data_IF_263960813982
#
_entry.id   IF_263960813982
#
_cell.length_a   1.000
_cell.length_b   1.000
_cell.length_c   1.000
_cell.angle_alpha   90.00
_cell.angle_beta   90.00
_cell.angle_gamma   90.00
#
_symmetry.space_group_name_H-M   'P 1'
#
loop_
_entity.id
_entity.type
_entity.pdbx_description
1 polymer ?
#
# COMPACT_ATOMS: atom_id res chain seq x y z
N UNK A 1 -15.78 9.41 1.36
CA UNK A 1 -14.84 8.91 1.01
C UNK A 1 -14.29 8.21 -0.60
N UNK A 2 -14.44 9.10 -1.66
CA UNK A 2 -14.52 8.19 -3.01
C UNK A 2 -13.66 7.39 -3.28
N UNK A 3 -14.46 6.07 -3.45
CA UNK A 3 -13.03 4.65 -3.63
C UNK A 3 -12.19 5.25 -5.23
N UNK A 4 -10.92 5.34 -4.74
CA UNK A 4 -10.05 5.86 -6.24
C UNK A 4 -10.04 4.49 -7.03
N UNK A 5 -10.57 4.35 -8.36
CA UNK A 5 -10.54 3.28 -9.22
C UNK A 5 -9.21 3.63 -9.76
N UNK A 6 -8.32 4.24 -10.04
CA UNK A 6 -7.08 5.17 -10.36
C UNK A 6 -5.79 5.73 -9.61
N UNK A 7 -5.07 4.65 -10.15
CA UNK A 7 -3.50 5.64 -9.31
C UNK A 7 -3.80 6.75 -9.97
N UNK A 8 -3.94 7.93 -8.97
CA UNK A 8 -3.26 9.14 -9.36
C UNK A 8 -1.96 9.79 -10.08
N UNK A 9 -1.93 10.69 -10.84
CA UNK A 9 -1.13 11.33 -12.07
C UNK A 9 0.46 11.68 -10.88
N UNK A 10 0.55 11.19 -10.04
CA UNK A 10 1.54 11.29 -9.07
C UNK A 10 2.59 9.55 -8.69
N UNK A 11 3.95 10.25 -8.31
CA UNK A 11 4.82 9.15 -8.44
C UNK A 11 4.61 8.41 -7.14
N UNK A 12 4.61 6.95 -7.18
CA UNK A 12 4.98 5.98 -6.17
C UNK A 12 5.89 5.58 -5.68
N UNK A 13 5.59 4.28 -4.45
CA UNK A 13 6.93 3.68 -3.89
C UNK A 13 6.47 2.14 -3.19
N UNK A 14 7.47 1.62 -3.54
CA UNK A 14 7.59 0.39 -2.69
C UNK A 14 6.78 0.23 -1.68
N UNK A 15 6.02 -0.25 -0.90
CA UNK A 15 5.97 -0.42 0.56
C UNK A 15 6.48 -1.61 0.91
N UNK A 16 7.36 -0.51 2.04
CA UNK A 16 8.17 -1.96 3.15
C UNK A 16 7.70 -1.60 5.09
N UNK A 17 6.93 -2.72 5.47
CA UNK A 17 6.54 -2.55 6.58
C UNK A 17 7.13 -1.85 7.54
N UNK A 18 8.59 -1.67 7.48
CA UNK A 18 9.06 -1.04 8.89
C UNK A 18 9.26 0.34 8.34
N UNK A 19 8.78 0.51 7.78
CA UNK A 19 8.49 2.33 7.93
C UNK A 19 7.09 2.47 8.22
N UNK A 20 6.03 1.26 8.46
CA UNK A 20 5.02 1.64 8.51
C UNK A 20 4.37 2.94 9.76
N UNK A 21 5.18 3.04 10.62
CA UNK A 21 5.28 4.11 12.34
C UNK A 21 5.26 5.03 11.47
N UNK A 22 6.45 5.18 10.80
CA UNK A 22 6.60 6.84 10.01
C UNK A 22 5.54 7.31 9.21
N UNK A 23 5.07 6.21 7.97
CA UNK A 23 3.58 6.58 7.39
C UNK A 23 2.14 7.01 7.85
N UNK A 24 2.44 6.53 8.94
CA UNK A 24 0.66 6.29 9.70
C UNK A 24 1.37 7.46 10.93
N UNK A 25 2.20 8.26 11.04
CA UNK A 25 2.30 9.18 12.10
C UNK A 25 2.30 10.18 11.52
N UNK A 26 2.54 10.55 9.59
CA UNK A 26 1.99 11.66 8.85
C UNK A 26 2.20 11.67 7.76
N UNK A 27 1.26 12.41 6.78
CA UNK A 27 0.66 12.29 5.41
C UNK A 27 2.25 11.99 4.62
N UNK A 28 2.54 11.27 3.86
CA UNK A 28 3.67 11.51 3.33
C UNK A 28 3.46 11.76 1.74
N UNK A 29 4.56 12.74 0.77
CA UNK A 29 4.29 13.04 -0.80
C UNK A 29 4.08 12.07 -1.55
N UNK A 30 3.90 10.97 -1.01
CA UNK A 30 3.62 9.90 -2.25
C UNK A 30 2.11 10.14 -2.96
N UNK A 31 2.19 9.48 -4.00
CA UNK A 31 0.49 8.93 -4.62
C UNK A 31 0.03 8.03 -4.20
N UNK A 32 0.73 7.09 -4.11
CA UNK A 32 0.15 5.79 -3.96
C UNK A 32 1.42 5.10 -3.53
N UNK A 33 1.38 3.81 -3.13
CA UNK A 33 1.72 2.59 -2.45
C UNK A 33 2.09 1.33 -3.65
N UNK A 34 3.45 0.77 -3.71
CA UNK A 34 3.11 -0.60 -4.47
C UNK A 34 3.07 -1.97 -3.47
N UNK A 35 2.80 -2.71 -3.54
CA UNK A 35 2.50 -3.80 -2.73
C UNK A 35 2.48 -5.39 -3.52
N UNK A 36 3.05 -5.88 -3.26
CA UNK A 36 3.45 -7.41 -3.98
C UNK A 36 2.28 -8.35 -3.44
N UNK A 37 1.55 -8.99 -4.26
CA UNK A 37 -0.19 -9.48 -3.66
C UNK A 37 0.42 -10.96 -2.22
N UNK A 38 1.66 -11.47 -3.28
CA UNK A 38 1.91 -12.79 -2.83
C UNK A 38 2.42 -12.35 -0.91
N UNK A 39 2.98 -11.36 -0.48
CA UNK A 39 2.85 -10.72 0.75
C UNK A 39 1.54 -10.83 1.78
N UNK A 40 0.66 -11.22 0.94
CA UNK A 40 -0.65 -10.78 1.73
C UNK A 40 -1.64 -12.27 1.63
N UNK A 41 -0.94 -13.45 0.51
CA UNK A 41 -1.64 -14.05 0.33
C UNK A 41 -2.00 -15.37 1.82
N UNK A 42 -1.19 -15.20 2.66
CA UNK A 42 -2.14 -15.32 3.94
C UNK A 42 -2.90 -15.68 4.82
N UNK A 43 -3.03 -16.04 5.48
CA UNK A 43 -4.26 -16.18 6.98
C UNK A 43 -4.40 -15.00 7.61
N UNK A 44 -4.32 -13.33 6.84
CA UNK A 44 -4.72 -12.31 7.50
C UNK A 44 -3.35 -11.72 8.53
N UNK A 45 -3.36 -11.12 9.45
CA UNK A 45 -2.81 -10.72 10.67
C UNK A 45 -2.16 -9.15 10.60
N UNK A 46 -1.17 -9.18 11.49
CA UNK A 46 -0.63 -7.49 11.00
C UNK A 46 -0.40 -7.03 9.34
N UNK A 47 0.01 -8.13 8.53
CA UNK A 47 0.20 -7.29 7.30
C UNK A 47 -0.50 -7.02 6.63
N UNK A 48 -1.79 -8.04 7.24
CA UNK A 48 -3.22 -7.39 6.69
C UNK A 48 -3.69 -5.81 7.13
N UNK A 49 -3.66 -5.61 8.58
CA UNK A 49 -3.65 -4.87 9.40
C UNK A 49 -3.53 -3.46 8.81
N UNK A 50 -1.92 -3.39 8.61
CA UNK A 50 -1.13 -2.18 8.30
C UNK A 50 -1.78 -1.99 6.76
N UNK A 51 -1.97 -3.09 5.55
CA UNK A 51 -2.49 -2.90 4.49
C UNK A 51 -3.72 -2.18 4.20
N UNK A 52 -4.54 -2.90 5.44
CA UNK A 52 -5.96 -1.74 5.10
C UNK A 52 -5.90 -0.51 5.93
N UNK A 53 -4.89 -0.01 6.96
CA UNK A 53 -4.48 1.14 7.40
C UNK A 53 -4.36 1.86 6.29
N UNK A 54 -3.14 1.76 5.40
CA UNK A 54 -2.50 2.09 4.42
C UNK A 54 -3.50 2.88 3.55
N UNK A 55 -4.36 1.87 2.71
CA UNK A 55 -5.78 2.18 1.67
C UNK A 55 -6.72 3.12 2.22
N UNK A 56 -6.75 3.35 3.35
CA UNK A 56 -7.93 4.53 4.12
C UNK A 56 -6.75 5.78 4.00
N UNK A 57 -5.83 6.03 3.61
CA UNK A 57 -5.51 7.69 3.08
C UNK A 57 -4.30 7.22 2.05
N UNK A 58 -3.55 6.45 0.98
CA UNK A 58 -3.45 5.91 0.07
C UNK A 58 -3.64 5.20 -1.44
N UNK A 59 -3.58 4.82 -2.03
CA UNK A 59 -4.23 4.74 -3.06
C UNK A 59 -3.09 3.44 -3.23
N UNK A 60 -3.78 2.12 -3.46
CA UNK A 60 -2.46 1.09 -3.60
C UNK A 60 -2.29 0.36 -5.35
N UNK A 61 -1.17 0.30 -5.44
CA UNK A 61 -0.75 -0.54 -6.90
C UNK A 61 -0.94 -1.88 -6.18
N UNK A 62 -0.87 -2.84 -6.85
CA UNK A 62 -0.74 -3.98 -6.79
C UNK A 62 0.18 -5.11 -7.63
N UNK A 63 1.22 -5.59 -7.82
CA UNK A 63 2.16 -6.40 -8.26
C UNK A 63 2.24 -7.85 -7.70
N UNK A 64 2.05 -8.74 -9.02
CA UNK A 64 2.82 -9.93 -8.79
C UNK A 64 3.78 -10.35 -9.51
N UNK A 65 4.81 -10.57 -8.19
CA UNK A 65 6.22 -11.31 -8.78
C UNK A 65 6.39 -12.40 -9.60
N UNK A 66 5.50 -13.15 -9.82
CA UNK A 66 5.29 -14.30 -10.64
C UNK A 66 5.34 -13.81 -12.13
N UNK A 67 5.05 -12.28 -12.49
CA UNK A 67 4.75 -12.14 -13.57
C UNK A 67 5.88 -10.48 -14.76
N UNK A 68 6.73 -11.27 -13.87
CA UNK A 68 7.98 -9.97 -14.24
C UNK A 68 8.78 -11.30 -15.05
#
# INVERSE_FOLDING_TARGET
MTRATRLPSRAGVGFKPEHFTAIDAAPQPVGFFEVHAENYMGAGGPPHAKLKRLREDYALSIHGVGLS
#
